data_IF_212432133689
#
_entry.id   IF_212432133689
#
_cell.length_a   1.000
_cell.length_b   1.000
_cell.length_c   1.000
_cell.angle_alpha   90.00
_cell.angle_beta   90.00
_cell.angle_gamma   90.00
#
_symmetry.space_group_name_H-M   'P 1'
#
loop_
_entity.id
_entity.type
_entity.pdbx_description
1 polymer ?
#
# COMPACT_ATOMS: atom_id res chain seq x y z
N UNK A 1 -26.73 -5.28 -12.30
CA UNK A 1 -25.48 -3.84 -12.28
C UNK A 1 -24.03 -4.33 -12.11
N UNK A 2 -23.15 -4.54 -12.79
CA UNK A 2 -21.37 -4.16 -12.29
C UNK A 2 -21.34 -3.08 -12.48
N UNK A 3 -21.44 -1.99 -11.40
CA UNK A 3 -20.25 -0.74 -11.58
C UNK A 3 -19.03 -0.98 -11.87
N UNK A 4 -18.76 -0.19 -13.33
CA UNK A 4 -17.56 0.25 -13.45
C UNK A 4 -17.08 1.12 -12.63
N UNK A 5 -15.32 0.75 -12.08
CA UNK A 5 -14.51 2.03 -12.04
C UNK A 5 -15.10 3.44 -12.43
N UNK A 6 -15.17 3.81 -11.82
CA UNK A 6 -14.89 5.72 -12.19
C UNK A 6 -14.35 6.56 -11.45
N UNK A 7 -14.38 7.88 -11.82
CA UNK A 7 -14.04 8.85 -11.10
C UNK A 7 -13.99 9.09 -9.31
N UNK A 8 -15.13 8.78 -9.18
CA UNK A 8 -16.16 8.84 -8.22
C UNK A 8 -14.96 8.64 -6.61
N UNK A 9 -15.43 9.95 -5.83
CA UNK A 9 -14.58 9.22 -4.42
C UNK A 9 -14.75 8.13 -3.81
N UNK A 10 -14.15 7.52 -3.41
CA UNK A 10 -14.03 6.44 -2.27
C UNK A 10 -14.45 5.41 -3.20
N UNK A 11 -14.09 4.82 -4.49
CA UNK A 11 -13.85 3.78 -5.17
C UNK A 11 -12.93 3.24 -5.25
N UNK A 12 -12.77 1.91 -5.04
CA UNK A 12 -11.72 0.81 -4.82
C UNK A 12 -11.55 0.24 -5.90
N UNK A 13 -10.23 -0.09 -6.43
CA UNK A 13 -10.18 -0.85 -7.48
C UNK A 13 -8.91 -2.25 -6.93
N UNK A 14 -8.42 -1.88 -6.34
CA UNK A 14 -7.35 -3.13 -5.89
C UNK A 14 -7.02 -3.07 -4.71
N UNK A 15 -6.61 -3.87 -3.93
CA UNK A 15 -5.81 -4.09 -2.45
C UNK A 15 -4.76 -5.18 -2.29
N UNK A 16 -3.58 -4.81 -2.70
CA UNK A 16 -2.63 -6.03 -2.17
C UNK A 16 -2.43 -6.09 -0.19
N UNK A 17 -2.15 -6.86 0.31
CA UNK A 17 -2.25 -7.71 1.51
C UNK A 17 -1.41 -8.50 1.26
N UNK A 18 -0.09 -8.92 1.82
CA UNK A 18 0.80 -9.40 2.48
C UNK A 18 1.40 -9.75 3.49
N UNK A 19 0.76 -10.11 4.42
CA UNK A 19 0.82 -10.28 5.66
C UNK A 19 2.18 -11.74 5.98
N UNK A 20 2.49 -11.41 7.14
CA UNK A 20 4.03 -12.10 7.32
C UNK A 20 3.41 -12.83 8.14
N UNK A 21 3.85 -13.91 8.72
CA UNK A 21 4.13 -14.59 9.87
C UNK A 21 4.83 -14.44 10.59
N UNK A 22 5.58 -13.54 10.55
CA UNK A 22 6.44 -13.02 12.13
C UNK A 22 7.62 -12.12 10.82
N UNK A 23 8.52 -11.45 11.96
CA UNK A 23 9.49 -10.86 11.33
C UNK A 23 10.70 -11.76 11.93
N UNK A 24 11.97 -11.42 11.25
CA UNK A 24 13.28 -11.81 12.00
C UNK A 24 13.78 -11.54 12.57
N UNK A 25 14.14 -12.19 14.02
CA UNK A 25 14.27 -11.10 15.32
C UNK A 25 12.96 -11.09 15.97
N UNK A 26 11.62 -11.37 15.49
CA UNK A 26 10.60 -11.23 16.13
C UNK A 26 9.35 -12.22 15.44
N UNK A 27 9.50 -13.16 15.62
CA UNK A 27 9.19 -14.44 14.95
C UNK A 27 7.51 -14.68 15.08
N UNK A 28 7.40 -14.08 16.62
CA UNK A 28 5.65 -14.35 16.96
C UNK A 28 4.88 -12.83 16.68
N UNK A 29 5.74 -11.94 16.17
CA UNK A 29 5.13 -10.54 15.69
C UNK A 29 4.30 -11.24 14.69
N UNK A 30 2.68 -10.60 14.47
CA UNK A 30 2.51 -10.47 13.16
C UNK A 30 2.86 -8.95 12.33
N UNK A 31 2.45 -9.52 11.29
CA UNK A 31 2.75 -7.98 10.58
C UNK A 31 2.58 -8.46 8.83
N UNK A 32 2.52 -6.84 8.71
CA UNK A 32 2.33 -6.62 7.01
C UNK A 32 3.48 -6.46 6.28
N UNK A 33 3.92 -6.77 5.12
CA UNK A 33 5.08 -6.36 4.27
C UNK A 33 4.26 -5.40 3.16
N UNK A 34 3.51 -5.64 2.85
CA UNK A 34 2.41 -4.86 2.12
C UNK A 34 1.12 -5.01 2.43
N UNK A 35 0.53 -3.51 2.36
CA UNK A 35 -0.97 -3.40 2.99
C UNK A 35 -1.22 -1.73 2.18
N UNK A 36 -1.37 -2.16 0.66
CA UNK A 36 -1.81 -1.08 0.25
C UNK A 36 -2.90 -1.46 -1.01
N UNK A 37 -3.43 -0.24 -1.44
CA UNK A 37 -4.99 0.44 -1.80
C UNK A 37 -4.76 1.36 -3.00
N UNK A 38 -5.81 0.90 -3.89
CA UNK A 38 -5.94 2.21 -4.85
C UNK A 38 -7.48 2.50 -4.77
N UNK A 39 -7.31 3.91 -4.76
CA UNK A 39 -8.30 4.61 -4.52
C UNK A 39 -9.00 5.79 -5.19
N UNK A 40 -10.35 5.97 -5.66
CA UNK A 40 -10.19 7.34 -6.39
C UNK A 40 -10.93 8.05 -5.28
N UNK A 41 -10.70 9.92 -6.07
CA UNK A 41 -11.33 11.07 -4.75
C UNK A 41 -11.95 12.06 -5.80
N UNK A 42 -12.42 11.76 -6.65
CA UNK A 42 -13.72 12.54 -7.75
C UNK A 42 -12.72 12.89 -9.02
N UNK A 43 -10.80 12.70 -8.09
CA UNK A 43 -10.30 13.46 -9.66
C UNK A 43 -9.41 12.61 -9.62
N UNK A 44 -8.42 12.17 -9.20
CA UNK A 44 -6.88 11.01 -9.30
C UNK A 44 -7.58 9.62 -8.70
N UNK A 45 -6.27 8.88 -9.24
CA UNK A 45 -6.27 7.26 -8.63
C UNK A 45 -5.21 7.54 -7.62
N UNK A 46 -5.32 7.24 -6.57
CA UNK A 46 -4.19 7.05 -5.78
C UNK A 46 -4.30 5.86 -5.00
N UNK A 47 -2.29 6.13 -4.80
CA UNK A 47 -1.90 4.93 -3.93
C UNK A 47 -1.96 5.34 -2.05
N UNK A 48 -2.21 4.06 -1.59
CA UNK A 48 -2.85 4.29 -0.23
C UNK A 48 -2.01 3.19 0.36
N UNK A 49 -1.69 3.65 1.98
CA UNK A 49 -1.44 2.78 2.53
C UNK A 49 -2.41 2.72 3.53
N UNK A 50 -2.80 1.60 3.69
CA UNK A 50 -3.73 0.87 4.85
C UNK A 50 -2.97 1.00 6.72
N UNK A 51 -3.17 1.61 7.10
CA UNK A 51 -2.87 1.75 8.75
C UNK A 51 -4.37 1.61 9.45
N UNK A 52 -3.61 0.82 10.73
CA UNK A 52 -4.71 0.88 11.86
C UNK A 52 -5.90 1.55 12.06
N UNK A 53 -5.24 3.42 12.40
CA UNK A 53 -6.05 4.36 12.52
C UNK A 53 -6.38 4.77 11.50
N UNK A 54 -5.33 5.57 10.62
CA UNK A 54 -5.61 6.44 9.08
C UNK A 54 -4.66 5.73 8.43
N UNK A 55 -5.25 5.39 7.30
CA UNK A 55 -4.35 5.58 5.87
C UNK A 55 -4.10 6.59 5.64
N UNK A 56 -2.70 6.85 5.51
CA UNK A 56 -1.96 7.47 4.41
C UNK A 56 -1.62 7.13 2.73
N UNK A 57 -1.81 8.95 2.04
CA UNK A 57 -1.64 8.84 0.61
C UNK A 57 -0.22 8.57 0.50
N UNK A 58 0.49 7.39 -0.35
CA UNK A 58 2.10 7.03 -0.90
C UNK A 58 2.15 8.09 -2.14
N UNK A 59 0.96 8.10 -2.41
CA UNK A 59 1.49 8.70 -4.06
C UNK A 59 -0.05 8.78 -4.83
N UNK A 60 0.05 9.23 -6.45
CA UNK A 60 -1.09 9.44 -7.17
C UNK A 60 -0.46 9.16 -8.84
N UNK A 61 -1.26 8.81 -9.35
CA UNK A 61 -1.51 8.40 -10.79
C UNK A 61 -1.64 9.51 -11.16
N UNK A 62 -1.77 10.26 -10.34
CA UNK A 62 -2.71 11.88 -11.24
C UNK A 62 -4.33 11.21 -11.93
N UNK A 63 -4.99 12.45 -13.08
CA UNK A 63 -6.29 12.43 -13.22
C UNK A 63 -6.93 11.16 -13.73
N UNK A 64 -8.18 10.80 -13.30
CA UNK A 64 -8.72 9.16 -13.09
C UNK A 64 -8.59 9.06 -14.74
N UNK A 65 -8.45 7.73 -15.35
CA UNK A 65 -8.09 7.41 -16.63
C UNK A 65 -8.82 6.11 -16.60
N UNK A 66 -8.52 5.30 -17.93
CA UNK A 66 -9.14 4.11 -17.99
C UNK A 66 -7.80 3.20 -18.78
N UNK A 67 -6.32 4.04 -18.44
CA UNK A 67 -5.08 3.79 -18.99
C UNK A 67 -4.19 2.82 -17.99
N UNK A 68 -3.53 1.87 -18.98
CA UNK A 68 -2.81 1.17 -18.10
C UNK A 68 -1.91 1.27 -17.25
N UNK A 69 -1.39 1.31 -16.30
CA UNK A 69 -0.73 1.80 -14.57
C UNK A 69 0.38 1.15 -14.16
N UNK A 70 1.36 1.12 -13.65
CA UNK A 70 2.14 0.03 -13.32
C UNK A 70 2.31 0.56 -11.44
N UNK A 71 2.16 -0.20 -10.65
CA UNK A 71 2.34 -0.19 -9.42
C UNK A 71 3.68 -1.25 -8.69
N UNK A 72 4.95 -0.62 -8.52
CA UNK A 72 6.31 -1.03 -8.14
C UNK A 72 6.95 -1.14 -6.55
N UNK A 73 6.88 -1.62 -5.43
CA UNK A 73 7.52 -1.86 -4.50
C UNK A 73 8.62 -2.37 -4.28
N UNK A 74 9.81 -0.99 -3.54
CA UNK A 74 11.14 -1.59 -3.92
C UNK A 74 11.75 -1.73 -2.27
N UNK A 75 11.88 -2.95 -1.95
CA UNK A 75 12.26 -2.94 -1.00
C UNK A 75 13.53 -2.82 -1.04
N UNK A 76 14.57 -2.48 -0.12
CA UNK A 76 16.17 -2.26 -0.49
C UNK A 76 16.97 -3.30 0.07
N UNK A 77 16.23 -4.22 0.36
CA UNK A 77 17.08 -5.27 1.47
C UNK A 77 18.25 -5.47 2.41
N UNK A 78 17.83 -4.57 3.07
CA UNK A 78 18.74 -4.08 4.28
C UNK A 78 17.73 -4.15 5.59
N UNK A 79 17.77 -5.04 6.00
CA UNK A 79 17.31 -5.43 7.56
C UNK A 79 18.31 -4.34 8.77
N UNK A 80 17.87 -3.62 9.20
CA UNK A 80 18.28 -2.76 9.99
C UNK A 80 19.96 -3.11 10.99
N UNK A 81 21.15 -3.12 9.90
CA UNK A 81 22.31 -3.32 10.82
C UNK A 81 22.63 -2.67 12.19
N UNK A 82 21.77 -1.51 12.00
CA UNK A 82 22.09 -0.66 13.38
C UNK A 82 21.47 -0.58 14.43
N UNK A 83 20.69 -1.81 14.82
CA UNK A 83 20.05 -1.75 16.14
C UNK A 83 20.78 -2.75 17.01
N UNK A 84 22.36 -3.13 16.65
CA UNK A 84 22.82 -4.03 17.42
C UNK A 84 24.29 -3.05 17.33
N UNK A 85 24.62 -2.43 17.08
CA UNK A 85 26.37 -1.63 17.25
C UNK A 85 26.28 -0.55 18.24
N UNK A 86 25.20 -0.66 18.67
CA UNK A 86 25.84 0.59 20.04
C UNK A 86 24.21 0.77 21.41
N UNK A 87 24.82 -0.38 21.96
CA UNK A 87 24.80 -0.15 23.89
C UNK A 87 24.86 -1.53 24.68
#
# INVERSE_FOLDING_TARGET
MMYLLNASANQYSAGIYWRGSGWPGAESEEGYIAAFYLQTDKTNINVMYHANTTSQRLGSYGPFDHDWHTLTFRFPGWWLAERHAGA
#
